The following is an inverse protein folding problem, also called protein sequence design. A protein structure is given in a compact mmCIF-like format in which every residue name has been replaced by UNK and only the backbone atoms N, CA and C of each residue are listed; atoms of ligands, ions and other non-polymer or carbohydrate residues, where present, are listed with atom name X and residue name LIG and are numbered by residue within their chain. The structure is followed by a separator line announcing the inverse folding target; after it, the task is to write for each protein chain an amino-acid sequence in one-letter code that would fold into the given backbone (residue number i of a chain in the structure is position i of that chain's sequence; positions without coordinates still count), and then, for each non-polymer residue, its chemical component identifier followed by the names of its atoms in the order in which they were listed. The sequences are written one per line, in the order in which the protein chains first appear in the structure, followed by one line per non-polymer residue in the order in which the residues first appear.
data_IF_776497185505
#
_entry.id   IF_776497185505
#
_cell.length_a   1.000
_cell.length_b   1.000
_cell.length_c   1.000
_cell.angle_alpha   90.00
_cell.angle_beta   90.00
_cell.angle_gamma   90.00
#
_symmetry.space_group_name_H-M   'P 1'
#
loop_
_entity.id
_entity.type
_entity.pdbx_description
1 polymer ?
#
# COMPACT_ATOMS: atom_id res chain seq x y z
N UNK A 1 19.66 -29.00 13.00
CA UNK A 1 19.15 -27.32 13.52
C UNK A 1 18.13 -27.29 12.75
N UNK A 2 17.33 -27.51 13.47
CA UNK A 2 15.43 -27.30 13.03
C UNK A 2 15.03 -25.82 13.00
N UNK A 3 14.87 -25.67 11.98
CA UNK A 3 14.12 -24.31 11.15
C UNK A 3 13.00 -24.26 11.89
N UNK A 4 12.86 -23.26 12.74
CA UNK A 4 11.77 -23.13 13.63
C UNK A 4 10.65 -22.67 12.14
N UNK A 5 9.80 -23.05 12.17
CA UNK A 5 9.01 -22.85 11.08
C UNK A 5 7.79 -21.18 11.60
N UNK A 6 8.16 -20.11 11.35
CA UNK A 6 7.65 -19.02 11.91
C UNK A 6 6.26 -19.21 11.59
N UNK A 7 5.35 -19.04 12.91
CA UNK A 7 3.89 -19.52 12.69
C UNK A 7 3.43 -18.07 12.32
N UNK A 8 3.11 -17.96 11.35
CA UNK A 8 2.31 -16.45 10.80
C UNK A 8 1.10 -17.16 10.92
N UNK A 9 0.53 -17.34 12.30
CA UNK A 9 -0.94 -17.39 12.85
C UNK A 9 -1.61 -16.35 13.09
N UNK A 10 -0.57 -15.77 13.62
CA UNK A 10 -0.88 -14.40 14.19
C UNK A 10 -0.83 -13.05 13.33
N UNK A 11 -1.02 -13.51 11.70
CA UNK A 11 -0.78 -12.57 11.03
C UNK A 11 -2.22 -12.31 10.33
N UNK A 12 -3.17 -12.55 10.65
CA UNK A 12 -3.93 -12.30 10.24
C UNK A 12 -4.74 -10.74 10.78
N UNK A 13 -4.23 -9.87 9.86
CA UNK A 13 -4.64 -8.88 10.32
C UNK A 13 -6.37 -8.52 9.96
N UNK A 14 -6.85 -7.89 11.16
CA UNK A 14 -8.36 -7.25 10.66
C UNK A 14 -8.12 -6.32 9.18
N UNK A 15 -9.64 -6.41 8.77
CA UNK A 15 -10.19 -5.85 7.70
C UNK A 15 -9.42 -4.29 7.92
N UNK A 16 -9.74 -3.56 9.24
CA UNK A 16 -9.42 -1.87 9.40
C UNK A 16 -7.85 -1.97 9.20
N UNK A 17 -7.45 -3.01 10.07
CA UNK A 17 -5.84 -2.54 9.96
C UNK A 17 -5.28 -2.69 8.86
N UNK A 18 -6.01 -3.28 7.94
CA UNK A 18 -5.21 -3.52 6.42
C UNK A 18 -5.80 -2.12 5.83
N UNK A 19 -6.83 -1.98 6.19
CA UNK A 19 -7.34 -0.32 5.35
C UNK A 19 -6.48 0.92 5.70
N UNK A 20 -6.38 0.85 7.57
CA UNK A 20 -5.67 1.80 7.74
C UNK A 20 -4.23 2.45 7.67
N UNK A 21 -3.75 0.55 7.25
CA UNK A 21 -1.91 0.91 6.78
C UNK A 21 -1.52 1.17 5.38
N UNK A 22 -2.70 0.84 4.60
CA UNK A 22 -2.62 1.38 3.26
C UNK A 22 -3.15 3.08 2.92
N UNK A 23 -3.87 3.10 3.94
CA UNK A 23 -4.36 4.61 3.74
C UNK A 23 -3.01 5.64 4.18
N UNK A 24 -2.30 5.04 5.11
CA UNK A 24 -1.29 5.89 6.24
C UNK A 24 -0.31 5.92 4.61
N UNK A 25 -0.02 4.28 4.98
CA UNK A 25 1.29 4.66 3.20
C UNK A 25 1.28 5.51 2.18
N UNK A 26 -0.28 5.44 1.61
CA UNK A 26 -0.43 6.03 0.50
C UNK A 26 -0.31 8.06 0.23
N UNK A 27 -0.86 8.57 2.21
CA UNK A 27 -0.54 9.47 2.32
C UNK A 27 1.03 9.95 3.09
N UNK A 28 1.57 9.19 3.28
CA UNK A 28 2.77 9.00 3.36
C UNK A 28 4.01 9.63 2.34
N UNK A 29 3.57 8.77 1.24
CA UNK A 29 3.99 8.84 -0.41
C UNK A 29 3.02 10.47 -0.94
N UNK A 30 1.58 10.23 -1.25
CA UNK A 30 1.08 11.02 -2.13
C UNK A 30 0.03 11.81 -0.91
N UNK A 31 0.68 12.88 -0.20
CA UNK A 31 -0.29 12.86 0.91
C UNK A 31 -1.84 14.04 0.14
N UNK A 32 -2.72 14.07 0.41
CA UNK A 32 -3.96 14.58 -0.60
C UNK A 32 -3.71 15.97 -1.10
N UNK A 33 -2.48 17.22 -0.78
CA UNK A 33 -2.37 18.37 -0.97
C UNK A 33 -1.65 17.98 -2.26
N UNK A 34 -0.51 16.95 -2.45
CA UNK A 34 0.29 16.17 -3.33
C UNK A 34 -0.23 16.01 -4.36
N UNK A 35 -1.10 14.97 -4.20
CA UNK A 35 -2.43 13.97 -5.04
C UNK A 35 -3.26 15.40 -5.91
N UNK A 36 -3.55 16.36 -5.54
CA UNK A 36 -4.56 17.40 -5.77
C UNK A 36 -3.74 18.41 -6.64
N UNK A 37 -2.34 18.11 -5.96
CA UNK A 37 -1.37 19.32 -7.43
C UNK A 37 -1.16 18.33 -8.60
N UNK A 38 -0.70 17.21 -8.27
CA UNK A 38 -0.50 16.74 -9.27
C UNK A 38 -1.49 15.72 -10.60
N UNK A 39 -2.69 16.08 -9.91
CA UNK A 39 -4.00 16.44 -10.93
C UNK A 39 -4.20 17.56 -11.75
N UNK A 40 -4.02 18.56 -10.88
CA UNK A 40 -3.91 19.91 -11.85
C UNK A 40 -3.01 20.78 -12.51
N UNK A 41 -2.00 19.92 -12.21
CA UNK A 41 -0.75 20.56 -13.01
C UNK A 41 0.31 19.11 -13.30
N UNK A 42 0.37 17.76 -13.02
CA UNK A 42 1.46 17.11 -13.19
C UNK A 42 1.41 16.26 -14.80
N UNK A 43 2.16 16.18 -15.22
CA UNK A 43 1.69 15.69 -16.16
C UNK A 43 1.87 13.82 -15.95
N UNK A 44 1.38 13.61 -17.75
CA UNK A 44 0.43 12.28 -17.70
C UNK A 44 1.26 11.04 -17.15
N UNK A 45 3.00 11.00 -17.40
CA UNK A 45 3.48 9.85 -16.60
C UNK A 45 3.08 10.59 -14.89
N UNK A 46 3.37 11.74 -14.27
CA UNK A 46 3.45 12.13 -13.02
C UNK A 46 2.32 11.49 -12.65
N UNK A 47 1.08 10.99 -13.06
CA UNK A 47 -0.29 11.20 -12.77
C UNK A 47 -0.25 9.56 -13.01
N UNK A 48 0.21 9.08 -13.80
CA UNK A 48 0.20 7.35 -14.22
C UNK A 48 0.55 7.04 -13.30
N UNK A 49 2.23 7.48 -12.63
CA UNK A 49 3.21 6.86 -11.45
C UNK A 49 2.42 6.90 -10.11
N UNK A 50 1.50 8.08 -9.51
CA UNK A 50 0.88 8.16 -8.63
C UNK A 50 -0.39 7.47 -8.42
N UNK A 51 -1.16 6.96 -10.21
CA UNK A 51 -2.49 5.79 -9.53
C UNK A 51 -1.90 4.65 -9.73
N UNK A 52 -0.65 4.23 -10.36
CA UNK A 52 -0.44 2.85 -10.66
C UNK A 52 0.04 2.25 -8.62
N UNK A 53 0.78 3.80 -8.13
CA UNK A 53 0.88 3.33 -6.84
C UNK A 53 -0.06 3.71 -5.98
N UNK A 54 -1.08 3.95 -5.73
CA UNK A 54 -2.45 3.79 -4.93
C UNK A 54 -3.23 2.68 -5.49
N UNK A 55 -3.51 2.21 -6.63
CA UNK A 55 -4.29 1.10 -7.13
C UNK A 55 -3.50 -0.08 -6.61
N UNK A 56 -1.83 -0.05 -6.40
CA UNK A 56 -0.75 -1.02 -5.64
C UNK A 56 -1.55 -1.46 -4.59
N UNK A 57 -1.33 -0.04 -3.84
CA UNK A 57 -1.38 -0.39 -2.34
C UNK A 57 -2.94 -1.13 -2.17
N UNK A 58 -3.89 -0.62 -3.11
CA UNK A 58 -5.16 -0.97 -2.63
C UNK A 58 -5.68 -2.51 -3.05
N UNK A 59 -4.82 -2.79 -4.17
CA UNK A 59 -4.62 -3.99 -4.40
C UNK A 59 -3.95 -5.07 -3.43
N UNK A 60 -3.02 -4.81 -2.86
CA UNK A 60 -2.45 -5.29 -1.52
C UNK A 60 -3.58 -5.42 -0.46
N UNK A 61 -4.70 -4.61 -0.18
CA UNK A 61 -5.18 -4.08 0.44
C UNK A 61 -6.73 -5.51 0.78
N UNK A 62 -6.91 -5.44 -0.87
CA UNK A 62 -7.90 -6.35 -1.06
C UNK A 62 -7.71 -7.53 -1.46
N UNK A 63 -6.55 -8.29 -1.10
CA UNK A 63 -6.04 -9.44 -1.27
C UNK A 63 -6.60 -10.41 0.10
N UNK A 64 -6.76 -11.95 -0.33
CA UNK A 64 -7.49 -12.43 0.77
C UNK A 64 -6.40 -12.54 1.98
N UNK A 65 -4.54 -12.46 1.90
CA UNK A 65 -4.33 -12.74 2.74
C UNK A 65 -3.33 -11.64 3.11
N UNK A 66 -3.24 -10.43 2.95
CA UNK A 66 -2.27 -9.38 2.79
C UNK A 66 -1.27 -9.55 4.15
N UNK A 67 -0.09 -9.20 3.35
CA UNK A 67 1.03 -9.79 4.04
C UNK A 67 1.63 -8.45 4.49
N UNK A 68 2.27 -8.03 5.81
CA UNK A 68 2.18 -6.22 5.98
C UNK A 68 3.88 -6.01 5.16
N UNK A 69 4.64 -7.15 4.86
CA UNK A 69 5.53 -6.70 4.36
C UNK A 69 5.64 -6.55 3.09
N UNK A 70 4.23 -7.11 2.04
CA UNK A 70 4.06 -6.63 0.18
C UNK A 70 4.09 -5.16 0.24
N UNK A 71 3.08 -4.26 1.37
CA UNK A 71 2.71 -3.61 1.48
C UNK A 71 4.27 -2.41 1.12
N UNK A 72 5.38 -2.94 1.70
CA UNK A 72 6.06 -1.71 1.76
C UNK A 72 7.17 -2.66 0.10
N UNK A 73 6.88 -3.38 -0.55
CA UNK A 73 7.77 -3.86 -1.72
C UNK A 73 7.13 -2.57 -2.79
N UNK A 74 6.04 -2.10 -2.54
CA UNK A 74 5.22 -1.20 -3.30
C UNK A 74 6.26 -0.16 -3.27
N UNK A 75 6.77 -0.09 -4.61
CA UNK A 75 7.35 1.89 -4.10
C UNK A 75 6.84 3.14 -5.41
N UNK A 76 6.66 3.38 -5.07
CA UNK A 76 5.86 5.10 -5.87
C UNK A 76 6.24 5.12 -6.82
#
# INVERSE_FOLDING_TARGET
MTVEAIDYSNDIMSLIEVNERCEKYIVSHYSMGKQLTLERTGTAEQKQQMYKFIDSCRDWANSEHPKVHELYDIQP
#
